data_IF_441494712904
#
_entry.id   IF_441494712904
#
_cell.length_a   1.000
_cell.length_b   1.000
_cell.length_c   1.000
_cell.angle_alpha   90.00
_cell.angle_beta   90.00
_cell.angle_gamma   90.00
#
_symmetry.space_group_name_H-M   'P 1'
#
loop_
_entity.id
_entity.type
_entity.pdbx_description
1 polymer ?
#
# COMPACT_ATOMS: atom_id res chain seq x y z
N UNK A 1 -33.54 -0.37 -23.45
CA UNK A 1 -32.60 -0.74 -22.21
C UNK A 1 -31.79 -2.19 -22.63
N UNK A 2 -30.78 -1.43 -22.19
CA UNK A 2 -29.68 -2.68 -22.66
C UNK A 2 -29.05 -2.97 -21.30
N UNK A 3 -29.10 -3.98 -21.00
CA UNK A 3 -28.79 -4.56 -19.83
C UNK A 3 -26.94 -4.23 -20.36
N UNK A 4 -26.56 -3.38 -19.62
CA UNK A 4 -24.74 -3.08 -18.94
C UNK A 4 -24.74 -4.66 -18.53
N UNK A 5 -23.75 -5.46 -19.54
CA UNK A 5 -23.49 -6.96 -18.72
C UNK A 5 -22.00 -5.81 -17.68
N UNK A 6 -22.84 -6.59 -16.59
CA UNK A 6 -21.79 -6.00 -15.15
C UNK A 6 -20.20 -6.26 -15.77
N UNK A 7 -19.71 -4.97 -15.38
CA UNK A 7 -18.55 -4.73 -15.14
C UNK A 7 -17.72 -6.06 -14.47
N UNK A 8 -16.99 -6.85 -15.14
CA UNK A 8 -16.32 -8.06 -14.88
C UNK A 8 -14.58 -7.45 -13.85
N UNK A 9 -13.95 -7.95 -13.03
CA UNK A 9 -13.15 -7.69 -12.25
C UNK A 9 -11.60 -7.62 -12.77
N UNK A 10 -11.91 -8.22 -14.20
CA UNK A 10 -10.44 -7.91 -15.07
C UNK A 10 -10.83 -6.75 -16.39
N UNK A 11 -12.31 -6.23 -16.09
CA UNK A 11 -12.80 -5.11 -17.09
C UNK A 11 -11.97 -4.39 -18.13
N UNK A 12 -10.55 -3.67 -16.99
CA UNK A 12 -9.89 -2.70 -17.20
C UNK A 12 -8.84 -3.29 -18.39
N UNK A 13 -8.37 -4.45 -17.82
CA UNK A 13 -7.82 -5.47 -18.84
C UNK A 13 -8.10 -5.86 -19.80
N UNK A 14 -9.39 -6.12 -19.87
CA UNK A 14 -10.20 -7.00 -21.58
C UNK A 14 -10.52 -5.51 -22.06
N UNK A 15 -10.61 -4.45 -21.76
CA UNK A 15 -10.98 -3.32 -22.63
C UNK A 15 -9.61 -2.76 -23.30
N UNK A 16 -8.66 -3.18 -22.68
CA UNK A 16 -7.27 -2.54 -23.15
C UNK A 16 -6.82 -3.66 -23.97
N UNK A 17 -6.67 -4.66 -23.60
CA UNK A 17 -6.37 -5.86 -24.52
C UNK A 17 -7.48 -5.83 -26.07
N UNK A 18 -8.50 -5.76 -26.14
CA UNK A 18 -9.32 -5.63 -27.32
C UNK A 18 -8.92 -4.54 -27.91
N UNK A 19 -7.78 -3.12 -27.48
CA UNK A 19 -7.47 -2.33 -28.16
C UNK A 19 -5.95 -2.15 -28.30
N UNK A 20 -6.15 -3.96 -28.61
CA UNK A 20 -3.90 -3.84 -28.84
C UNK A 20 -3.54 -3.67 -27.90
N UNK A 21 -3.77 -3.90 -26.75
CA UNK A 21 -2.55 -4.10 -25.29
C UNK A 21 -2.34 -5.26 -25.15
N UNK A 22 -0.71 -5.63 -25.11
CA UNK A 22 -0.81 -7.12 -24.71
C UNK A 22 -0.66 -7.27 -23.27
N UNK A 23 -1.61 -8.61 -23.12
CA UNK A 23 -2.27 -8.91 -21.66
C UNK A 23 -0.51 -9.86 -21.43
N UNK A 24 -0.53 -9.14 -19.89
CA UNK A 24 0.54 -9.77 -18.93
C UNK A 24 -0.31 -10.69 -18.00
N UNK A 25 0.82 -11.63 -17.29
CA UNK A 25 0.22 -12.22 -16.49
C UNK A 25 0.82 -11.79 -15.06
N UNK A 26 -0.59 -11.57 -13.74
CA UNK A 26 0.41 -11.08 -13.12
C UNK A 26 1.83 -11.27 -12.56
N UNK A 27 2.62 -10.79 -11.97
CA UNK A 27 3.54 -11.13 -11.06
C UNK A 27 3.30 -11.50 -9.71
N UNK A 28 4.04 -11.52 -8.89
CA UNK A 28 4.07 -12.53 -7.61
C UNK A 28 3.74 -10.78 -6.74
N UNK A 29 2.85 -11.36 -5.75
CA UNK A 29 1.95 -9.95 -5.09
C UNK A 29 3.49 -9.11 -4.58
N UNK A 30 3.56 -7.92 -4.62
CA UNK A 30 4.46 -6.84 -4.39
C UNK A 30 3.91 -6.39 -2.48
N UNK A 31 4.76 -6.66 -2.08
CA UNK A 31 5.17 -6.29 -0.64
C UNK A 31 6.48 -4.94 -0.85
N UNK A 32 5.29 -3.50 -0.26
CA UNK A 32 6.71 -2.82 -0.56
C UNK A 32 7.17 -2.67 0.44
N UNK A 33 8.51 -2.21 0.12
CA UNK A 33 9.26 -2.05 1.28
C UNK A 33 9.41 -0.62 1.56
N UNK A 34 10.08 -0.76 2.87
CA UNK A 34 10.54 1.06 3.82
C UNK A 34 11.21 1.95 3.26
N UNK A 35 11.92 1.05 2.57
CA UNK A 35 12.98 2.46 1.30
C UNK A 35 12.35 2.74 0.32
N UNK A 36 11.00 2.18 0.08
CA UNK A 36 9.98 2.59 -1.13
C UNK A 36 9.23 3.37 -0.77
N UNK A 37 8.86 3.68 0.77
CA UNK A 37 7.52 4.08 1.38
C UNK A 37 7.41 5.21 0.94
N UNK A 38 7.85 6.24 0.19
CA UNK A 38 7.99 7.86 -0.38
C UNK A 38 7.79 7.61 -1.66
N UNK A 39 7.52 6.46 -2.41
CA UNK A 39 7.21 6.82 -3.78
C UNK A 39 6.74 5.32 -4.02
N UNK A 40 5.30 5.91 -4.68
CA UNK A 40 5.06 4.95 -5.66
C UNK A 40 5.60 4.00 -6.35
N UNK A 41 4.85 2.87 -7.16
CA UNK A 41 5.68 1.30 -7.05
C UNK A 41 6.35 1.65 -7.99
N UNK A 42 7.69 1.19 -6.95
CA UNK A 42 8.89 1.02 -7.73
C UNK A 42 8.80 -0.38 -8.42
N UNK A 43 8.06 -1.45 -7.93
CA UNK A 43 8.59 -2.53 -8.65
C UNK A 43 7.79 -3.03 -10.22
N UNK A 44 6.51 -2.12 -10.25
CA UNK A 44 5.82 -1.71 -11.60
C UNK A 44 6.72 -1.00 -12.81
N UNK A 45 7.57 0.40 -11.81
CA UNK A 45 8.32 1.09 -12.72
C UNK A 45 9.81 0.14 -13.37
N UNK A 46 10.08 -1.14 -12.84
CA UNK A 46 11.11 -1.87 -13.45
C UNK A 46 10.25 -2.72 -14.24
N UNK A 47 9.20 -3.24 -14.13
CA UNK A 47 8.57 -3.74 -14.70
C UNK A 47 8.97 -3.65 -16.39
N UNK A 48 8.66 -2.55 -17.40
CA UNK A 48 9.36 -2.16 -18.62
C UNK A 48 10.71 -2.13 -18.61
N UNK A 49 11.63 -2.14 -17.09
CA UNK A 49 13.03 -2.84 -17.52
C UNK A 49 13.37 -4.51 -17.39
N UNK A 50 12.90 -5.21 -17.31
CA UNK A 50 13.05 -6.19 -16.56
C UNK A 50 12.69 -7.80 -17.04
N UNK A 51 12.15 -7.43 -18.24
CA UNK A 51 12.04 -8.82 -19.32
C UNK A 51 11.22 -8.79 -20.27
N UNK A 52 11.76 -8.97 -21.23
CA UNK A 52 11.66 -10.04 -22.40
C UNK A 52 10.01 -10.02 -23.46
N UNK A 53 9.12 -8.63 -23.09
CA UNK A 53 8.05 -8.09 -23.67
C UNK A 53 8.78 -6.59 -24.69
N UNK A 54 8.94 -7.22 -26.11
CA UNK A 54 9.66 -6.85 -27.40
C UNK A 54 8.92 -5.44 -27.19
N UNK A 55 10.40 -4.30 -26.96
CA UNK A 55 9.76 -2.77 -26.62
C UNK A 55 8.71 -2.14 -27.62
N UNK A 56 8.07 -2.89 -28.32
CA UNK A 56 7.36 -1.89 -29.36
C UNK A 56 6.15 -2.14 -28.96
N UNK A 57 5.35 -2.76 -28.34
CA UNK A 57 3.86 -3.24 -28.37
C UNK A 57 3.30 -2.41 -26.60
N UNK A 58 2.55 -1.83 -26.36
CA UNK A 58 1.59 -1.34 -25.35
C UNK A 58 1.19 -2.63 -24.60
N UNK A 59 0.82 -2.51 -23.07
CA UNK A 59 0.76 -3.48 -22.28
C UNK A 59 0.02 -3.42 -21.10
N UNK A 60 -0.64 -4.22 -20.69
CA UNK A 60 -1.81 -4.69 -19.44
C UNK A 60 -1.13 -5.33 -18.82
N UNK A 61 -1.69 -5.05 -17.56
CA UNK A 61 -1.42 -6.35 -16.07
C UNK A 61 -2.29 -5.59 -15.35
N UNK A 62 -3.15 -6.93 -14.07
CA UNK A 62 -4.05 -6.48 -13.34
C UNK A 62 -3.08 -7.18 -12.15
N UNK A 63 -2.93 -6.89 -11.21
CA UNK A 63 -2.53 -7.03 -9.91
C UNK A 63 -2.99 -6.80 -8.39
N UNK A 64 -2.66 -7.10 -7.73
CA UNK A 64 -3.05 -7.14 -5.88
C UNK A 64 -1.61 -6.15 -5.48
N UNK A 65 -1.74 -5.16 -4.98
CA UNK A 65 -0.78 -4.44 -4.23
C UNK A 65 -0.93 -4.75 -2.66
N UNK A 66 -0.49 -4.60 -1.68
CA UNK A 66 -0.60 -4.86 -0.80
C UNK A 66 0.60 -3.13 0.00
N UNK A 67 -0.53 -2.27 0.05
CA UNK A 67 -0.18 -1.51 0.91
C UNK A 67 0.27 -1.20 2.21
N UNK A 68 1.66 -1.20 2.71
CA UNK A 68 1.95 -1.85 4.56
C UNK A 68 1.64 0.20 4.82
N UNK A 69 2.03 0.77 4.49
CA UNK A 69 1.68 2.09 5.11
C UNK A 69 0.24 2.38 5.45
N UNK A 70 0.27 2.75 6.39
CA UNK A 70 -0.92 2.69 7.36
C UNK A 70 -1.42 1.66 8.42
N UNK A 71 -0.38 0.91 8.88
CA UNK A 71 0.09 0.19 9.84
C UNK A 71 0.71 1.19 11.12
N UNK A 72 0.12 2.23 10.82
CA UNK A 72 0.58 3.51 12.06
C UNK A 72 -0.33 3.16 13.07
N UNK A 73 0.55 2.80 14.45
CA UNK A 73 -0.31 2.50 15.90
C UNK A 73 -0.74 3.80 16.38
N UNK A 74 -0.89 4.79 16.01
CA UNK A 74 -0.69 6.24 16.38
C UNK A 74 -2.16 7.20 16.11
N UNK A 75 -2.66 6.87 15.04
CA UNK A 75 -4.19 7.71 14.61
C UNK A 75 -4.82 7.36 13.52
N UNK A 76 -5.89 7.93 13.29
CA UNK A 76 -6.56 7.97 12.40
C UNK A 76 -6.79 8.08 11.19
N UNK A 77 -5.64 7.37 10.19
CA UNK A 77 -5.87 7.34 8.65
C UNK A 77 -5.05 6.22 8.45
N UNK A 78 -6.07 5.53 7.43
CA UNK A 78 -5.76 4.09 6.05
C UNK A 78 -5.17 2.89 6.64
N UNK A 79 -6.05 2.13 7.13
CA UNK A 79 -6.14 0.58 7.20
C UNK A 79 -4.88 -0.22 6.14
N UNK A 80 -3.95 -0.51 6.86
CA UNK A 80 -2.88 -1.09 5.77
C UNK A 80 -3.44 -2.16 4.54
N UNK A 81 -3.87 -1.63 3.14
CA UNK A 81 -4.71 -1.34 2.44
C UNK A 81 -4.04 -2.57 1.17
N UNK A 82 -4.87 -3.53 1.22
CA UNK A 82 -4.52 -4.44 -0.55
C UNK A 82 -5.47 -3.34 -1.03
N UNK A 83 -5.23 -3.36 -2.53
CA UNK A 83 -5.42 -2.79 -3.74
C UNK A 83 -5.55 -3.74 -5.20
N UNK A 84 -6.21 -4.09 -5.78
CA UNK A 84 -6.92 -4.19 -6.98
C UNK A 84 -6.41 -2.88 -8.36
N UNK A 85 -5.27 -3.37 -8.47
CA UNK A 85 -4.40 -2.28 -9.47
C UNK A 85 -3.99 -2.79 -11.25
N UNK A 86 -4.62 -1.90 -11.88
CA UNK A 86 -4.09 -2.29 -13.20
C UNK A 86 -3.13 -0.92 -13.77
N UNK A 87 -2.33 -1.68 -14.16
CA UNK A 87 -1.05 -1.44 -14.66
C UNK A 87 -0.92 -1.28 -16.09
N UNK A 88 -0.74 -0.32 -16.46
CA UNK A 88 -0.93 -0.25 -18.52
C UNK A 88 0.58 0.43 -18.73
N UNK A 89 1.27 -0.05 -19.64
CA UNK A 89 2.27 0.72 -19.84
C UNK A 89 2.57 1.36 -21.44
N UNK A 90 2.60 2.26 -22.03
CA UNK A 90 2.29 2.67 -23.12
C UNK A 90 3.79 2.86 -23.86
N UNK A 91 3.97 3.03 -25.13
CA UNK A 91 4.84 2.68 -25.96
C UNK A 91 4.93 4.14 -26.04
N UNK A 92 6.95 4.99 -26.06
CA UNK A 92 7.07 6.21 -26.10
C UNK A 92 6.22 7.08 -27.09
N UNK A 93 6.04 6.14 -28.54
CA UNK A 93 5.18 7.03 -29.82
C UNK A 93 3.83 7.54 -29.30
N UNK A 94 2.95 6.71 -28.39
CA UNK A 94 2.05 7.46 -28.39
C UNK A 94 1.69 8.40 -27.84
N UNK A 95 0.90 8.96 -28.56
CA UNK A 95 0.70 10.58 -28.80
C UNK A 95 -0.48 10.80 -26.76
N UNK A 96 -0.42 11.88 -26.51
CA UNK A 96 -1.32 11.88 -25.30
C UNK A 96 -2.47 11.90 -25.56
N UNK A 97 -2.94 12.26 -26.61
CA UNK A 97 -4.45 12.42 -27.32
C UNK A 97 -4.59 10.56 -27.09
N UNK A 98 -4.01 9.63 -27.84
CA UNK A 98 -4.52 8.74 -27.59
C UNK A 98 -4.37 7.50 -26.03
N UNK A 99 -3.16 8.54 -25.37
CA UNK A 99 -3.70 8.25 -23.86
C UNK A 99 -4.70 8.43 -23.01
N UNK A 100 -5.24 9.62 -23.59
CA UNK A 100 -6.28 10.00 -22.81
C UNK A 100 -7.99 9.48 -23.25
N UNK A 101 -7.66 9.23 -24.36
CA UNK A 101 -8.70 8.76 -25.47
C UNK A 101 -8.55 7.56 -24.79
N UNK A 102 -7.88 6.68 -25.27
CA UNK A 102 -7.97 5.19 -24.18
C UNK A 102 -8.02 5.23 -22.92
N UNK A 103 -7.70 5.86 -22.03
CA UNK A 103 -8.29 6.13 -20.71
C UNK A 103 -9.36 6.15 -20.41
N UNK A 104 -9.91 7.16 -20.84
CA UNK A 104 -11.57 7.52 -20.96
C UNK A 104 -12.17 7.13 -21.60
N UNK A 105 -11.87 6.06 -22.61
CA UNK A 105 -12.73 5.04 -22.96
C UNK A 105 -13.31 4.16 -22.17
N UNK A 106 -11.67 3.23 -21.64
CA UNK A 106 -12.01 2.71 -20.54
C UNK A 106 -12.61 2.67 -19.71
N UNK A 107 -12.46 4.42 -18.17
CA UNK A 107 -13.54 4.67 -17.58
C UNK A 107 -14.93 4.71 -18.29
N UNK A 108 -15.43 5.14 -18.96
CA UNK A 108 -16.96 5.24 -19.64
C UNK A 108 -17.41 3.28 -19.79
N UNK A 109 -17.04 2.96 -20.71
CA UNK A 109 -17.00 1.37 -20.75
C UNK A 109 -17.06 0.41 -19.59
N UNK A 110 -16.20 1.16 -18.59
CA UNK A 110 -16.72 0.54 -16.49
C UNK A 110 -18.27 1.04 -16.29
N UNK A 111 -18.69 2.09 -16.84
CA UNK A 111 -20.06 2.54 -16.36
C UNK A 111 -19.30 4.00 -15.51
N UNK A 112 -18.14 4.57 -15.50
CA UNK A 112 -17.94 5.91 -14.78
C UNK A 112 -18.22 7.07 -15.68
N UNK A 113 -19.38 7.79 -15.35
CA UNK A 113 -20.15 9.12 -15.76
C UNK A 113 -18.96 9.98 -16.21
N UNK A 114 -19.01 10.19 -17.63
CA UNK A 114 -17.72 11.20 -18.25
C UNK A 114 -17.68 12.51 -17.55
N UNK A 115 -19.06 13.15 -17.20
CA UNK A 115 -19.25 14.54 -16.63
C UNK A 115 -18.97 14.79 -15.10
N UNK A 116 -18.48 13.41 -14.35
CA UNK A 116 -18.11 13.47 -13.24
C UNK A 116 -16.23 13.32 -12.81
N UNK A 117 -15.64 13.12 -14.04
CA UNK A 117 -14.36 13.26 -14.25
C UNK A 117 -13.57 14.01 -13.96
N UNK A 118 -12.40 14.42 -13.47
CA UNK A 118 -11.83 15.74 -13.05
C UNK A 118 -10.48 15.23 -12.73
N UNK A 119 -9.45 16.49 -14.10
CA UNK A 119 -8.34 15.77 -13.91
C UNK A 119 -7.19 17.36 -13.14
N UNK A 120 -6.39 16.36 -12.51
CA UNK A 120 -5.39 17.09 -11.67
C UNK A 120 -4.13 16.60 -12.57
N UNK A 121 -3.29 17.77 -13.49
CA UNK A 121 -1.61 17.99 -13.37
C UNK A 121 -1.01 18.54 -12.50
N UNK A 122 0.05 17.90 -12.29
CA UNK A 122 1.02 18.31 -11.11
C UNK A 122 2.48 18.51 -12.04
N UNK A 123 2.96 19.27 -11.72
CA UNK A 123 4.23 19.65 -12.18
C UNK A 123 5.08 20.85 -11.54
N UNK A 124 6.47 20.54 -12.08
CA UNK A 124 7.36 21.96 -11.00
C UNK A 124 7.74 22.69 -11.97
N UNK A 125 8.43 23.97 -11.63
CA UNK A 125 8.68 25.19 -12.04
C UNK A 125 8.87 24.73 -13.47
N UNK A 126 10.10 23.92 -13.89
CA UNK A 126 10.43 23.88 -14.96
C UNK A 126 9.99 22.69 -15.90
N UNK A 127 8.94 22.52 -15.55
CA UNK A 127 7.82 21.22 -16.19
C UNK A 127 6.44 22.29 -16.25
N UNK A 128 6.38 23.62 -16.33
CA UNK A 128 5.21 24.08 -16.10
C UNK A 128 4.20 24.50 -17.53
N UNK A 129 5.31 24.85 -18.43
CA UNK A 129 4.99 24.48 -19.83
C UNK A 129 4.49 22.92 -20.58
N UNK A 130 5.42 21.87 -19.89
CA UNK A 130 4.66 20.89 -20.21
C UNK A 130 3.34 20.49 -19.68
N UNK A 131 3.32 20.94 -18.32
CA UNK A 131 1.89 20.54 -17.17
C UNK A 131 1.08 21.08 -18.28
N UNK A 132 1.07 22.00 -18.58
CA UNK A 132 -0.10 23.05 -19.21
C UNK A 132 -0.40 22.52 -20.95
N UNK A 133 0.70 21.69 -21.12
CA UNK A 133 0.36 20.96 -22.87
C UNK A 133 -0.06 19.82 -22.70
N UNK A 134 0.01 19.11 -21.31
CA UNK A 134 -0.76 18.02 -21.11
C UNK A 134 -2.35 17.93 -20.43
N UNK A 135 -2.15 19.53 -19.31
CA UNK A 135 -3.68 19.81 -19.40
C UNK A 135 -4.58 20.22 -20.39
N UNK A 136 -4.04 20.94 -21.28
CA UNK A 136 -4.73 21.41 -22.88
C UNK A 136 -4.77 19.99 -24.00
N UNK A 137 -4.53 18.87 -23.69
CA UNK A 137 -4.59 17.52 -24.09
C UNK A 137 -5.83 17.01 -23.23
N UNK A 138 -5.45 16.76 -22.17
CA UNK A 138 -6.72 16.18 -20.98
C UNK A 138 -8.19 17.30 -21.47
N UNK A 139 -8.14 18.05 -21.35
CA UNK A 139 -9.47 19.20 -21.73
C UNK A 139 -9.63 19.11 -23.24
N UNK A 140 -9.22 18.87 -24.17
CA UNK A 140 -9.94 18.43 -25.70
C UNK A 140 -10.28 17.04 -25.57
N UNK A 141 -9.90 15.83 -24.31
CA UNK A 141 -11.13 14.64 -24.25
C UNK A 141 -11.81 15.34 -23.51
N UNK A 142 -12.46 16.55 -23.02
CA UNK A 142 -13.90 16.74 -22.58
C UNK A 142 -13.65 17.20 -20.81
N UNK A 143 -12.21 16.78 -20.35
CA UNK A 143 -12.19 16.50 -19.02
C UNK A 143 -11.93 17.78 -18.39
N UNK A 144 -12.43 18.39 -17.10
CA UNK A 144 -12.20 19.66 -16.62
C UNK A 144 -10.54 19.19 -16.06
N UNK A 145 -9.67 19.90 -15.75
CA UNK A 145 -8.35 20.09 -15.45
C UNK A 145 -8.37 20.94 -15.09
N UNK A 146 -7.33 20.69 -13.20
CA UNK A 146 -6.61 21.84 -12.52
C UNK A 146 -5.23 21.49 -12.24
N UNK A 147 -4.45 22.69 -12.23
CA UNK A 147 -3.09 22.32 -12.76
C UNK A 147 -2.31 23.19 -11.41
N UNK A 148 -1.75 22.45 -10.89
CA UNK A 148 -1.00 22.83 -9.40
C UNK A 148 0.37 22.23 -9.61
N UNK A 149 1.07 23.03 -8.90
CA UNK A 149 2.88 22.97 -8.78
C UNK A 149 3.11 22.23 -7.52
N UNK A 150 4.08 21.68 -8.22
CA UNK A 150 4.97 20.59 -6.68
C UNK A 150 5.61 21.54 -6.86
N UNK A 151 6.25 21.07 -5.14
CA UNK A 151 6.94 21.24 -4.51
C UNK A 151 8.50 20.49 -4.36
N UNK A 152 8.52 20.11 -5.01
CA UNK A 152 9.71 18.97 -6.01
C UNK A 152 10.80 19.78 -6.90
N UNK A 153 12.13 19.84 -5.35
CA UNK A 153 13.58 20.91 -6.06
C UNK A 153 14.18 19.56 -6.59
N UNK A 154 13.88 19.74 -8.35
CA UNK A 154 14.94 19.41 -9.37
C UNK A 154 14.64 19.70 -10.73
N UNK A 155 14.88 20.64 -11.26
CA UNK A 155 14.80 21.23 -12.34
C UNK A 155 14.47 20.42 -13.82
N UNK A 156 13.00 20.19 -13.62
CA UNK A 156 12.30 18.99 -14.66
C UNK A 156 11.70 17.73 -14.62
N UNK A 157 11.13 18.09 -12.92
CA UNK A 157 10.22 16.66 -12.91
C UNK A 157 9.72 16.01 -13.36
N UNK A 158 8.72 14.93 -12.72
CA UNK A 158 7.98 14.02 -13.11
C UNK A 158 6.23 14.90 -13.39
N UNK A 159 6.20 14.57 -14.87
CA UNK A 159 4.11 15.89 -14.49
C UNK A 159 3.56 14.32 -14.86
N UNK A 160 2.59 14.38 -13.31
CA UNK A 160 1.82 13.41 -12.81
C UNK A 160 0.58 13.97 -13.13
N UNK A 161 -0.24 13.21 -13.87
CA UNK A 161 -1.65 13.42 -13.87
C UNK A 161 -2.87 12.16 -13.21
N UNK A 162 -3.81 13.26 -12.48
CA UNK A 162 -4.41 12.15 -11.97
C UNK A 162 -6.22 12.26 -12.32
N UNK A 163 -6.58 11.24 -11.97
CA UNK A 163 -7.87 11.01 -12.84
C UNK A 163 -8.96 11.08 -11.59
N UNK A 164 -9.74 11.91 -11.02
CA UNK A 164 -10.52 11.95 -10.05
C UNK A 164 -11.97 11.66 -10.41
N UNK A 165 -12.74 11.16 -10.16
CA UNK A 165 -14.37 11.08 -9.93
C UNK A 165 -15.03 11.64 -9.00
N UNK A 166 -15.53 12.74 -9.25
CA UNK A 166 -16.63 13.72 -8.24
C UNK A 166 -17.98 13.44 -8.04
N UNK A 167 -18.01 12.44 -6.97
CA UNK A 167 -19.43 11.68 -5.85
C UNK A 167 -19.99 12.79 -5.23
N UNK A 168 -19.86 13.82 -5.38
CA UNK A 168 -21.40 15.16 -5.49
C UNK A 168 -20.59 16.08 -4.55
N UNK A 169 -20.96 16.48 -3.23
CA UNK A 169 -21.63 17.91 -2.79
C UNK A 169 -20.43 18.42 -2.12
N UNK A 170 -19.13 19.38 -2.00
CA UNK A 170 -18.29 19.77 -0.74
C UNK A 170 -18.79 19.34 0.68
N UNK A 171 -17.90 19.12 1.44
CA UNK A 171 -17.58 19.21 2.91
C UNK A 171 -17.75 20.34 3.54
N UNK A 172 -17.21 20.93 2.76
CA UNK A 172 -16.38 22.34 3.13
C UNK A 172 -16.33 23.69 2.08
N UNK A 173 -15.81 24.65 2.48
CA UNK A 173 -15.63 25.69 1.37
C UNK A 173 -13.95 25.30 0.62
N UNK A 174 -13.03 24.60 1.68
CA UNK A 174 -11.55 24.34 1.20
C UNK A 174 -12.07 23.35 0.75
N UNK A 175 -13.12 22.63 0.66
CA UNK A 175 -13.12 20.62 -0.07
C UNK A 175 -12.18 21.23 -1.50
N UNK A 176 -10.90 20.11 -1.50
CA UNK A 176 -10.46 20.07 -2.41
C UNK A 176 -9.65 18.45 -2.94
N UNK A 177 -9.09 18.53 -4.02
CA UNK A 177 -8.42 17.01 -4.38
C UNK A 177 -7.79 16.50 -3.38
N UNK A 178 -7.33 17.45 -2.23
CA UNK A 178 -6.42 16.51 -1.10
C UNK A 178 -7.26 16.76 -0.18
N UNK A 179 -8.98 16.75 0.15
CA UNK A 179 -9.44 16.09 0.97
C UNK A 179 -9.66 14.93 1.28
N UNK A 180 -9.59 14.70 2.61
CA UNK A 180 -10.23 13.15 2.67
C UNK A 180 -11.93 12.74 3.12
N UNK A 181 -12.84 13.50 2.70
CA UNK A 181 -14.18 13.70 3.05
C UNK A 181 -14.35 12.44 1.90
N UNK A 182 -14.00 11.80 0.81
CA UNK A 182 -14.15 10.97 -0.03
C UNK A 182 -14.91 11.58 -1.11
N UNK A 183 -15.27 12.76 -1.39
CA UNK A 183 -16.02 13.34 -2.65
C UNK A 183 -15.29 12.93 -3.27
N UNK A 184 -14.08 13.29 -3.89
CA UNK A 184 -13.00 13.67 -5.15
C UNK A 184 -11.98 11.92 -4.91
N UNK A 185 -12.92 10.80 -5.57
CA UNK A 185 -12.37 9.70 -5.85
C UNK A 185 -11.22 9.31 -6.60
N UNK A 186 -9.97 8.83 -6.23
CA UNK A 186 -9.36 8.73 -7.14
C UNK A 186 -9.13 7.42 -8.27
N UNK A 187 -9.54 7.39 -9.56
CA UNK A 187 -9.60 6.22 -10.27
C UNK A 187 -8.19 6.28 -10.86
N UNK A 188 -7.20 6.72 -11.62
CA UNK A 188 -6.11 6.40 -12.16
C UNK A 188 -5.13 7.69 -11.55
N UNK A 189 -3.95 7.18 -12.07
CA UNK A 189 -2.91 8.12 -11.91
C UNK A 189 -1.79 7.65 -12.79
N UNK A 190 -1.45 8.70 -13.77
CA UNK A 190 -0.42 8.38 -14.99
C UNK A 190 0.72 9.64 -14.44
N UNK A 191 2.04 8.36 -14.72
CA UNK A 191 3.07 9.29 -14.79
C UNK A 191 3.72 9.57 -16.16
N UNK A 192 4.07 10.74 -16.40
CA UNK A 192 4.52 10.85 -17.99
C UNK A 192 5.62 11.98 -17.76
N UNK A 193 6.70 10.53 -17.03
CA UNK A 193 8.17 11.44 -17.21
C UNK A 193 8.95 10.75 -18.20
N UNK A 194 9.56 11.66 -18.80
CA UNK A 194 9.96 11.20 -20.31
C UNK A 194 11.49 10.98 -20.21
N UNK A 195 11.99 11.06 -18.38
CA UNK A 195 13.46 11.69 -19.17
C UNK A 195 14.57 10.68 -19.06
N UNK A 196 13.70 9.23 -18.65
CA UNK A 196 14.83 8.29 -18.58
C UNK A 196 14.20 6.28 -19.15
N UNK A 197 12.87 6.92 -19.25
CA UNK A 197 12.16 6.12 -19.66
C UNK A 197 11.96 5.89 -21.10
N UNK A 198 11.85 4.41 -21.68
CA UNK A 198 10.85 4.04 -22.69
C UNK A 198 9.76 4.11 -23.02
N UNK A 199 8.89 4.05 -21.58
CA UNK A 199 7.35 3.79 -21.50
C UNK A 199 6.95 5.02 -20.37
N UNK A 200 6.05 5.76 -20.91
CA UNK A 200 4.76 6.49 -20.10
C UNK A 200 4.18 4.98 -18.92
N UNK A 201 3.59 5.22 -17.27
CA UNK A 201 3.22 4.36 -17.16
C UNK A 201 1.70 5.15 -16.30
N UNK A 202 0.98 3.93 -16.57
CA UNK A 202 -0.70 4.28 -16.08
C UNK A 202 -0.70 3.22 -14.76
N UNK A 203 -1.62 3.87 -13.72
CA UNK A 203 -2.40 2.68 -13.20
C UNK A 203 -3.81 3.22 -12.70
N UNK A 204 -4.85 2.41 -13.00
CA UNK A 204 -5.90 2.07 -12.48
C UNK A 204 -6.40 1.59 -11.27
N UNK A 205 -7.16 2.26 -10.43
CA UNK A 205 -7.68 1.71 -8.85
C UNK A 205 -8.80 1.22 -8.93
N UNK A 206 -8.80 -0.50 -9.57
CA UNK A 206 -10.14 -1.09 -9.96
C UNK A 206 -11.50 -1.12 -8.88
N UNK A 207 -11.01 -1.11 -7.57
CA UNK A 207 -11.92 -0.41 -6.84
C UNK A 207 -12.62 0.79 -6.51
N UNK A 208 -12.24 1.80 -6.93
CA UNK A 208 -12.15 3.12 -7.03
C UNK A 208 -13.31 3.06 -8.44
N UNK A 209 -12.73 2.62 -9.63
CA UNK A 209 -13.59 2.66 -10.42
C UNK A 209 -14.88 2.18 -10.11
N UNK A 210 -14.48 0.70 -9.05
CA UNK A 210 -16.02 0.32 -9.38
C UNK A 210 -17.20 0.92 -8.13
N UNK A 211 -16.34 1.31 -6.99
CA UNK A 211 -16.94 2.38 -6.16
C UNK A 211 -17.48 3.55 -7.12
N UNK A 212 -17.12 3.96 -7.99
CA UNK A 212 -17.71 5.18 -9.02
C UNK A 212 -18.89 4.37 -9.82
N UNK A 213 -18.97 4.04 -10.01
CA UNK A 213 -19.74 2.89 -11.26
C UNK A 213 -20.83 2.69 -9.96
N UNK A 214 -21.10 2.37 -9.01
CA UNK A 214 -21.78 2.21 -7.86
C UNK A 214 -22.20 3.29 -7.26
N UNK A 215 -21.88 4.30 -7.68
CA UNK A 215 -22.10 5.61 -6.54
C UNK A 215 -23.30 6.11 -8.01
N UNK A 216 -23.06 5.97 -9.62
CA UNK A 216 -24.00 6.28 -10.25
C UNK A 216 -25.37 5.79 -10.97
N UNK A 217 -25.47 4.35 -9.54
CA UNK A 217 -26.56 3.55 -9.72
C UNK A 217 -26.18 2.49 -10.29
N UNK A 218 -24.59 1.70 -10.77
CA UNK A 218 -25.22 0.90 -11.48
C UNK A 218 -24.35 -0.28 -11.37
N UNK A 219 -24.63 -1.12 -11.04
CA UNK A 219 -24.11 -2.69 -10.42
C UNK A 219 -22.88 -3.02 -11.16
N UNK A 220 -21.77 -3.96 -9.96
CA UNK A 220 -20.53 -4.45 -10.14
C UNK A 220 -20.21 -5.54 -9.84
N UNK A 221 -19.46 -6.42 -10.77
CA UNK A 221 -19.02 -7.68 -10.46
C UNK A 221 -17.75 -7.71 -9.09
N UNK A 222 -17.16 -6.32 -8.85
CA UNK A 222 -16.03 -6.54 -7.94
C UNK A 222 -16.79 -6.61 -7.01
N UNK A 223 -16.87 -7.40 -5.88
CA UNK A 223 -17.09 -7.26 -4.50
C UNK A 223 -16.92 -5.91 -3.72
N UNK A 224 -18.27 -5.34 -2.57
CA UNK A 224 -17.76 -3.89 -2.49
C UNK A 224 -17.80 -4.19 -0.55
N UNK A 225 -16.58 -3.54 -0.12
CA UNK A 225 -16.28 -3.68 1.32
C UNK A 225 -17.02 -3.54 2.15
N UNK A 226 -18.68 -2.36 1.86
CA UNK A 226 -19.71 -2.43 2.79
C UNK A 226 -19.85 -3.46 3.33
N UNK A 227 -20.46 -4.81 2.91
CA UNK A 227 -20.67 -5.94 3.48
C UNK A 227 -20.14 -6.10 4.66
N UNK A 228 -18.44 -6.38 4.44
CA UNK A 228 -17.71 -7.05 5.35
C UNK A 228 -17.92 -6.16 6.32
N UNK A 229 -17.89 -4.72 6.35
CA UNK A 229 -17.34 -3.48 7.02
C UNK A 229 -18.62 -3.64 7.89
N UNK A 230 -19.98 -3.82 7.22
CA UNK A 230 -21.39 -3.76 7.87
C UNK A 230 -21.52 -5.04 8.85
N UNK A 231 -20.78 -6.05 8.26
CA UNK A 231 -20.48 -7.61 9.36
C UNK A 231 -19.68 -7.40 10.33
N UNK A 232 -18.63 -6.54 10.56
CA UNK A 232 -17.66 -6.64 11.22
C UNK A 232 -18.23 -5.27 12.66
N UNK A 233 -18.83 -4.17 12.18
CA UNK A 233 -19.48 -3.27 12.84
C UNK A 233 -20.44 -3.68 13.99
N UNK A 234 -21.27 -5.20 13.58
CA UNK A 234 -22.09 -6.05 14.78
C UNK A 234 -21.43 -6.19 15.60
N UNK A 235 -20.09 -6.03 16.01
CA UNK A 235 -18.98 -6.42 16.67
C UNK A 235 -17.90 -5.90 17.39
N UNK A 236 -17.39 -4.45 16.35
CA UNK A 236 -16.61 -4.50 17.16
C UNK A 236 -16.97 -2.71 16.70
N UNK A 237 -18.40 -2.03 16.48
CA UNK A 237 -18.38 -1.09 16.55
C UNK A 237 -17.84 -0.14 15.11
N UNK A 238 -18.54 0.54 14.76
CA UNK A 238 -18.81 1.65 13.66
C UNK A 238 -17.12 2.07 13.49
N UNK A 239 -16.39 2.41 13.81
CA UNK A 239 -14.80 3.00 14.41
C UNK A 239 -14.17 2.26 14.27
N UNK A 240 -14.20 0.86 14.26
CA UNK A 240 -12.83 0.28 14.27
C UNK A 240 -13.41 -0.74 13.11
N UNK A 241 -14.88 -0.72 12.55
CA UNK A 241 -14.88 -1.69 11.32
C UNK A 241 -14.46 -1.63 10.22
N UNK A 242 -13.78 -0.91 9.40
CA UNK A 242 -13.37 -0.24 8.57
C UNK A 242 -11.54 -0.91 8.49
N UNK A 243 -11.19 -0.35 9.79
CA UNK A 243 -9.84 -1.13 9.71
C UNK A 243 -9.90 -2.29 9.73
N UNK A 244 -11.04 -3.11 10.35
CA UNK A 244 -10.22 -4.55 10.38
C UNK A 244 -11.04 -5.59 9.21
N UNK A 245 -11.81 -4.65 8.54
CA UNK A 245 -11.96 -5.16 7.25
C UNK A 245 -11.51 -5.20 6.86
N UNK A 246 -10.45 -3.82 6.05
CA UNK A 246 -9.21 -3.55 5.43
C UNK A 246 -8.11 -4.52 5.50
N UNK A 247 -7.74 -5.03 6.94
CA UNK A 247 -6.81 -5.40 7.37
C UNK A 247 -6.93 -7.20 7.43
N UNK A 248 -8.69 -7.48 7.25
CA UNK A 248 -8.94 -8.94 6.77
C UNK A 248 -8.77 -9.18 5.47
N UNK A 249 -9.06 -8.66 4.32
CA UNK A 249 -8.81 -8.46 3.13
C UNK A 249 -7.50 -8.53 2.89
N UNK A 250 -6.47 -7.62 3.52
CA UNK A 250 -4.97 -7.80 2.99
C UNK A 250 -4.43 -9.40 4.02
N UNK A 251 -4.88 -9.49 4.71
CA UNK A 251 -4.48 -11.16 5.64
C UNK A 251 -5.36 -11.91 5.03
N UNK A 252 -5.88 -12.33 4.31
CA UNK A 252 -6.71 -13.30 3.51
C UNK A 252 -6.00 -13.30 2.18
N UNK A 253 -5.88 -12.48 1.33
CA UNK A 253 -4.71 -12.72 0.41
C UNK A 253 -3.68 -12.80 0.59
N UNK A 254 -2.38 -12.40 1.65
CA UNK A 254 -1.22 -13.09 1.66
C UNK A 254 -1.14 -14.29 2.33
N UNK A 255 -1.91 -14.67 3.25
CA UNK A 255 -2.12 -16.26 3.63
C UNK A 255 -2.78 -16.97 2.51
N UNK A 256 -3.70 -16.60 2.03
CA UNK A 256 -3.99 -17.28 0.65
C UNK A 256 -2.72 -17.65 -0.60
N UNK A 257 -1.71 -16.68 -0.74
CA UNK A 257 -0.83 -16.76 -1.34
C UNK A 257 0.17 -17.59 -0.66
N UNK A 258 0.01 -18.26 0.00
CA UNK A 258 1.47 -18.59 0.96
C UNK A 258 2.26 -18.35 1.96
N UNK A 259 2.10 -16.66 2.28
CA UNK A 259 2.85 -16.25 3.11
C UNK A 259 2.37 -16.42 4.79
N UNK A 260 3.24 -17.03 4.96
CA UNK A 260 3.31 -17.40 6.76
C UNK A 260 3.33 -16.22 7.90
N UNK A 261 2.70 -16.02 8.96
CA UNK A 261 3.18 -15.06 9.64
C UNK A 261 4.75 -15.57 10.40
N UNK A 262 5.66 -14.72 10.33
CA UNK A 262 7.35 -14.75 10.77
C UNK A 262 8.06 -13.86 10.81
N UNK A 263 8.95 -13.69 11.54
CA UNK A 263 10.51 -12.78 12.30
C UNK A 263 10.51 -11.82 11.21
N UNK A 264 10.35 -12.07 9.71
CA UNK A 264 11.56 -11.02 8.76
C UNK A 264 10.58 -11.39 7.34
N UNK A 265 10.79 -10.33 6.79
CA UNK A 265 10.56 -10.15 4.76
C UNK A 265 8.79 -10.20 4.96
N UNK A 266 8.21 -10.27 4.26
CA UNK A 266 6.59 -10.59 4.09
C UNK A 266 5.87 -11.24 5.32
N UNK A 267 6.59 -12.29 5.83
CA UNK A 267 6.37 -12.72 6.79
C UNK A 267 5.65 -12.29 8.15
N UNK A 268 6.91 -11.23 8.41
CA UNK A 268 6.71 -10.11 9.35
C UNK A 268 5.59 -9.06 9.14
N UNK A 269 5.26 -8.73 7.94
CA UNK A 269 3.79 -7.84 7.73
C UNK A 269 2.53 -8.75 8.21
N UNK A 270 2.54 -9.53 7.29
CA UNK A 270 1.34 -10.49 7.85
C UNK A 270 1.33 -11.32 9.76
N UNK A 271 2.41 -11.47 10.22
CA UNK A 271 2.60 -11.26 11.71
C UNK A 271 1.87 -9.88 12.09
N UNK A 272 2.51 -8.80 11.77
CA UNK A 272 2.51 -7.23 12.23
C UNK A 272 0.96 -7.16 12.15
N UNK A 273 0.16 -7.46 10.63
CA UNK A 273 -1.34 -6.88 10.65
C UNK A 273 -2.20 -7.84 11.59
N UNK A 274 -1.50 -9.14 12.05
CA UNK A 274 -2.30 -10.57 12.77
C UNK A 274 -2.27 -10.27 13.87
N UNK A 275 -1.30 -9.37 14.78
CA UNK A 275 -1.01 -8.95 15.71
C UNK A 275 -1.62 -7.61 16.17
N UNK A 276 -2.08 -6.50 15.01
CA UNK A 276 -2.58 -5.29 15.20
C UNK A 276 -4.26 -5.69 15.62
N UNK A 277 -4.40 -6.65 14.75
CA UNK A 277 -6.20 -6.77 14.62
C UNK A 277 -6.12 -7.43 15.76
N UNK A 278 -5.33 -8.83 16.46
CA UNK A 278 -5.80 -9.33 17.47
C UNK A 278 -5.69 -8.23 19.13
N UNK A 279 -5.46 -7.27 18.55
CA UNK A 279 -5.38 -6.16 19.40
C UNK A 279 -6.53 -5.06 19.64
N UNK A 280 -6.80 -4.97 18.65
CA UNK A 280 -8.11 -4.61 18.30
C UNK A 280 -9.00 -5.43 18.82
N UNK A 281 -9.15 -6.27 18.84
CA UNK A 281 -10.27 -7.54 19.47
C UNK A 281 -9.91 -7.75 20.83
N UNK A 282 -8.85 -7.69 21.26
CA UNK A 282 -8.71 -7.69 22.49
C UNK A 282 -8.77 -6.25 23.46
N UNK A 283 -8.70 -5.15 22.83
CA UNK A 283 -9.39 -3.72 23.22
C UNK A 283 -10.72 -3.48 23.30
N UNK A 284 -11.64 -4.29 21.89
CA UNK A 284 -13.25 -3.90 21.86
C UNK A 284 -13.69 -5.18 22.82
N UNK A 285 -13.09 -5.64 23.77
CA UNK A 285 -13.04 -6.96 24.42
C UNK A 285 -13.85 -8.46 23.33
N UNK A 286 -13.44 -7.78 22.04
CA UNK A 286 -13.75 -9.25 21.64
C UNK A 286 -13.27 -10.73 21.55
N UNK A 287 -13.95 -11.58 21.45
CA UNK A 287 -12.71 -12.94 21.44
C UNK A 287 -11.90 -13.06 20.24
N UNK A 288 -11.02 -13.57 20.38
CA UNK A 288 -9.48 -13.44 19.43
C UNK A 288 -9.80 -14.00 18.22
N UNK A 289 -10.67 -15.49 18.84
CA UNK A 289 -11.18 -16.04 17.41
C UNK A 289 -12.03 -15.73 16.59
N UNK A 290 -13.00 -13.88 16.94
CA UNK A 290 -13.11 -13.41 15.55
C UNK A 290 -12.06 -13.37 14.36
N UNK A 291 -11.12 -12.84 14.76
CA UNK A 291 -10.36 -12.83 13.46
C UNK A 291 -10.19 -13.99 12.75
N UNK A 292 -10.62 -15.28 12.85
CA UNK A 292 -10.39 -16.38 12.10
C UNK A 292 -11.35 -15.94 10.63
N UNK A 293 -12.80 -15.81 11.74
CA UNK A 293 -14.34 -15.68 10.74
C UNK A 293 -14.25 -14.27 10.18
N UNK A 294 -13.23 -13.47 10.42
CA UNK A 294 -13.83 -11.74 9.35
C UNK A 294 -12.61 -12.26 8.43
N UNK A 295 -11.28 -13.31 8.73
CA UNK A 295 -10.50 -13.29 7.55
C UNK A 295 -11.12 -14.36 6.66
N UNK A 296 -12.03 -15.39 6.98
CA UNK A 296 -12.59 -16.39 5.89
C UNK A 296 -13.77 -15.74 5.41
N UNK A 297 -14.47 -15.16 5.89
CA UNK A 297 -15.07 -14.06 5.13
C UNK A 297 -14.96 -13.17 4.21
N UNK A 298 -13.84 -12.34 4.48
CA UNK A 298 -13.30 -11.85 3.69
C UNK A 298 -12.31 -12.71 2.14
N UNK A 299 -12.26 -13.99 2.72
CA UNK A 299 -11.76 -14.64 1.74
C UNK A 299 -12.64 -15.12 0.75
N UNK A 300 -13.97 -15.73 1.09
CA UNK A 300 -15.24 -15.67 0.56
C UNK A 300 -15.44 -14.66 0.09
N UNK A 301 -15.54 -13.62 -0.15
CA UNK A 301 -16.17 -12.37 -0.55
C UNK A 301 -15.04 -12.01 -1.87
N UNK A 302 -14.13 -12.15 -1.30
CA UNK A 302 -13.06 -12.14 -2.54
C UNK A 302 -12.38 -13.11 -3.69
N UNK A 303 -12.42 -14.40 -2.98
CA UNK A 303 -11.93 -15.23 -3.86
C UNK A 303 -12.43 -16.11 -5.02
N UNK A 304 -13.31 -15.00 -5.88
CA UNK A 304 -13.98 -15.36 -7.32
C UNK A 304 -12.98 -14.11 -7.87
N UNK A 305 -13.20 -13.57 -7.20
CA UNK A 305 -12.26 -11.93 -8.03
C UNK A 305 -10.82 -12.54 -8.83
N UNK A 306 -9.95 -12.38 -10.29
CA UNK A 306 -9.25 -12.24 -10.63
C UNK A 306 -8.15 -11.85 -10.14
N UNK A 307 -6.94 -12.84 -9.79
CA UNK A 307 -5.69 -12.83 -9.15
C UNK A 307 -5.64 -13.03 -7.66
N UNK A 308 -6.97 -12.68 -7.07
CA UNK A 308 -7.13 -13.03 -5.74
C UNK A 308 -6.77 -14.27 -5.47
N UNK A 309 -6.51 -15.19 -4.65
CA UNK A 309 -6.36 -16.51 -4.13
C UNK A 309 -7.26 -17.07 -3.68
N UNK A 310 -8.02 -18.36 -3.98
CA UNK A 310 -9.19 -19.14 -3.46
C UNK A 310 -8.47 -19.55 -1.84
N UNK A 311 -8.95 -19.72 -1.00
CA UNK A 311 -8.58 -20.20 0.08
C UNK A 311 -9.33 -20.90 0.86
N UNK A 312 -9.40 -21.84 1.75
CA UNK A 312 -10.27 -22.62 2.08
C UNK A 312 -9.64 -22.57 3.50
N UNK A 313 -10.81 -22.64 3.94
CA UNK A 313 -11.58 -21.89 5.77
C UNK A 313 -10.46 -22.27 6.50
N UNK A 314 -10.36 -23.55 6.88
CA UNK A 314 -9.40 -24.37 7.44
C UNK A 314 -7.64 -23.97 7.73
N UNK A 315 -7.58 -24.06 6.19
CA UNK A 315 -6.33 -23.68 6.38
C UNK A 315 -5.75 -21.90 6.58
N UNK A 316 -6.69 -21.26 6.11
CA UNK A 316 -6.47 -19.54 6.93
C UNK A 316 -6.54 -19.90 8.47
N UNK A 317 -7.74 -20.64 9.52
CA UNK A 317 -7.74 -21.01 10.54
C UNK A 317 -6.13 -21.36 11.36
N UNK A 318 -5.99 -22.19 10.69
CA UNK A 318 -4.75 -22.66 11.06
C UNK A 318 -3.49 -22.15 10.95
N UNK A 319 -3.68 -21.25 10.13
CA UNK A 319 -2.11 -20.02 9.94
C UNK A 319 -2.49 -19.07 10.67
N UNK A 320 -3.16 -18.87 11.00
CA UNK A 320 -3.75 -17.92 12.26
C UNK A 320 -4.04 -18.57 13.76
N UNK A 321 -3.90 -19.24 13.89
CA UNK A 321 -3.69 -20.15 15.54
C UNK A 321 -3.22 -19.68 16.11
N UNK A 322 -1.61 -19.97 15.23
CA UNK A 322 -0.35 -19.92 16.08
C UNK A 322 0.26 -18.72 16.07
N UNK A 323 -0.10 -17.22 15.45
CA UNK A 323 -0.29 -16.34 16.15
C UNK A 323 -1.48 -16.49 17.37
N UNK A 324 -2.45 -16.38 17.25
CA UNK A 324 -3.41 -16.12 18.44
C UNK A 324 -3.60 -16.66 19.60
N UNK A 325 -3.15 -17.80 19.38
CA UNK A 325 -2.62 -18.43 21.15
C UNK A 325 -1.46 -17.38 21.42
N UNK A 326 -0.06 -17.64 20.61
CA UNK A 326 0.89 -16.74 21.32
C UNK A 326 0.57 -15.42 21.52
N UNK A 327 -0.04 -14.45 21.02
CA UNK A 327 -0.75 -13.21 21.74
C UNK A 327 -1.81 -13.61 22.88
N UNK A 328 -2.66 -14.60 22.92
CA UNK A 328 -2.86 -15.00 24.08
C UNK A 328 -1.97 -14.89 25.37
N UNK A 329 -1.60 -15.85 25.22
CA UNK A 329 -0.27 -16.17 26.24
C UNK A 329 0.68 -14.81 26.44
N UNK A 330 0.70 -13.95 25.68
CA UNK A 330 1.93 -12.68 25.92
C UNK A 330 1.01 -11.95 26.77
N UNK A 331 -0.01 -11.39 25.94
CA UNK A 331 -1.47 -10.50 26.64
C UNK A 331 -1.28 -10.42 28.32
N UNK A 332 -1.43 -11.79 28.99
CA UNK A 332 -1.36 -12.16 30.42
C UNK A 332 -0.26 -11.87 31.10
N UNK A 333 0.90 -12.41 30.41
CA UNK A 333 2.17 -11.97 31.36
C UNK A 333 2.65 -10.86 30.87
N UNK A 334 2.43 -10.12 29.95
CA UNK A 334 2.82 -8.78 29.69
C UNK A 334 2.11 -7.96 30.72
N UNK A 335 1.35 -8.03 31.03
CA UNK A 335 0.02 -7.38 31.30
C UNK A 335 0.48 -6.69 33.19
N UNK A 336 1.19 -8.02 33.57
CA UNK A 336 1.75 -8.13 35.15
C UNK A 336 2.73 -7.39 34.68
N UNK A 337 3.97 -7.88 34.27
CA UNK A 337 4.86 -7.00 34.09
C UNK A 337 4.76 -5.08 33.61
N UNK A 338 3.58 -5.00 32.69
CA UNK A 338 3.69 -3.76 32.66
C UNK A 338 3.90 -2.90 33.53
N UNK A 339 2.64 -3.60 34.51
CA UNK A 339 1.91 -3.03 36.29
C UNK A 339 3.18 -2.37 36.62
N UNK A 340 4.18 -3.95 37.37
CA UNK A 340 5.30 -3.72 37.87
C UNK A 340 6.86 -3.00 37.45
N UNK A 341 6.39 -2.50 35.87
CA UNK A 341 7.44 -1.87 35.33
C UNK A 341 7.19 -0.73 34.77
N UNK A 342 6.37 -0.34 34.03
CA UNK A 342 5.85 0.92 33.58
C UNK A 342 5.25 2.06 34.60
N UNK A 343 3.54 1.41 34.98
CA UNK A 343 2.78 2.17 35.69
C UNK A 343 3.58 2.72 36.32
N UNK A 344 4.02 2.40 37.71
CA UNK A 344 4.83 3.21 38.74
C UNK A 344 6.24 4.06 38.19
N UNK A 345 6.60 4.29 36.79
CA UNK A 345 7.27 5.85 36.63
C UNK A 345 7.62 6.58 36.27
N UNK A 346 8.17 7.42 36.53
CA UNK A 346 7.65 8.74 36.10
C UNK A 346 7.59 8.39 34.19
N UNK A 347 6.74 9.97 33.79
CA UNK A 347 6.01 10.08 31.88
C UNK A 347 7.22 10.20 31.37
N UNK A 348 7.45 9.63 30.24
CA UNK A 348 8.84 10.13 28.98
C UNK A 348 9.33 8.60 29.33
N UNK A 349 10.91 9.69 28.95
CA UNK A 349 11.60 8.76 28.48
C UNK A 349 12.45 7.01 29.23
N UNK A 350 11.44 7.36 30.59
CA UNK A 350 12.10 6.09 31.26
C UNK A 350 10.58 4.89 31.17
N UNK A 351 9.44 5.37 30.62
CA UNK A 351 8.41 4.69 30.39
C UNK A 351 8.92 4.00 29.29
N UNK A 352 9.20 5.01 28.05
CA UNK A 352 9.81 4.79 26.37
C UNK A 352 10.94 3.54 26.61
N UNK A 353 11.84 3.54 28.16
CA UNK A 353 12.64 2.40 28.06
C UNK A 353 12.30 1.11 28.37
N UNK A 354 11.38 1.35 29.67
CA UNK A 354 10.43 0.04 30.47
C UNK A 354 9.62 -0.64 29.11
N UNK A 355 9.08 0.11 28.18
CA UNK A 355 8.56 -0.45 26.95
C UNK A 355 9.30 -1.26 26.03
N UNK A 356 10.13 -0.98 25.95
CA UNK A 356 11.57 -0.96 24.90
C UNK A 356 11.93 -3.01 25.54
N UNK A 357 11.98 -2.89 26.93
CA UNK A 357 11.83 -4.12 27.34
C UNK A 357 11.09 -5.12 27.23
N UNK A 358 9.74 -4.39 27.47
CA UNK A 358 8.75 -5.06 27.30
C UNK A 358 8.39 -6.02 25.70
N UNK A 359 8.83 -4.95 24.68
CA UNK A 359 8.89 -5.30 23.55
C UNK A 359 10.01 -6.79 23.26
N UNK A 360 11.20 -6.04 23.40
CA UNK A 360 12.41 -7.19 23.13
C UNK A 360 12.17 -8.58 24.11
N UNK A 361 11.68 -8.44 25.33
CA UNK A 361 11.81 -9.92 26.11
C UNK A 361 10.90 -10.45 26.33
N UNK A 362 9.78 -9.85 25.95
CA UNK A 362 8.54 -10.47 26.06
C UNK A 362 7.59 -10.14 25.10
N UNK A 363 8.52 -10.30 23.70
CA UNK A 363 7.35 -9.58 22.23
C UNK A 363 6.23 -9.04 22.33
N UNK A 364 6.09 -8.20 23.61
CA UNK A 364 4.63 -6.97 23.67
C UNK A 364 4.80 -5.87 22.29
N UNK A 365 3.32 -6.53 21.86
CA UNK A 365 3.03 -5.82 20.60
C UNK A 365 3.22 -4.19 21.07
N UNK A 366 3.47 -3.11 19.90
CA UNK A 366 3.86 -1.91 20.70
C UNK A 366 2.26 -1.21 20.68
N UNK A 367 1.22 -1.81 19.73
CA UNK A 367 0.10 -1.65 19.35
C UNK A 367 -0.81 -1.39 21.00
N UNK A 368 -0.74 -2.44 21.48
CA UNK A 368 -1.29 -3.07 23.24
C UNK A 368 -0.53 -2.52 24.37
N UNK A 369 0.91 -2.26 24.08
CA UNK A 369 1.45 -1.25 25.07
C UNK A 369 1.09 0.13 25.34
N UNK A 370 0.72 0.92 24.04
CA UNK A 370 0.17 2.08 23.53
C UNK A 370 -1.46 2.26 23.73
N UNK A 371 -2.15 0.84 24.05
CA UNK A 371 -3.15 1.44 24.46
C UNK A 371 -3.23 1.35 25.95
N UNK A 372 -2.64 0.67 26.34
CA UNK A 372 -2.56 0.39 28.05
C UNK A 372 -1.55 1.93 28.96
N UNK A 373 -0.96 2.28 27.82
CA UNK A 373 -0.57 4.11 28.52
C UNK A 373 -1.50 5.12 27.96
N UNK A 374 -2.62 4.91 27.39
CA UNK A 374 -3.88 5.56 27.22
C UNK A 374 -4.35 5.48 28.45
N UNK A 375 -4.85 4.03 28.53
CA UNK A 375 -6.01 3.85 29.52
C UNK A 375 -5.52 4.38 31.28
N UNK A 376 -4.24 3.96 31.44
CA UNK A 376 -3.52 4.62 32.39
C UNK A 376 -3.17 5.95 32.80
N UNK A 377 -3.46 6.97 31.74
CA UNK A 377 -3.11 8.36 31.39
C UNK A 377 -1.31 8.37 31.13
N UNK A 378 -0.61 7.87 31.04
CA UNK A 378 0.50 7.80 30.54
C UNK A 378 0.92 8.36 29.61
N UNK A 379 1.51 9.71 29.39
CA UNK A 379 2.23 10.36 28.32
C UNK A 379 3.78 9.92 28.10
N UNK A 380 4.02 9.35 27.01
CA UNK A 380 4.98 8.72 25.91
C UNK A 380 5.45 9.82 24.79
N UNK A 381 6.50 10.58 24.29
CA UNK A 381 6.19 11.29 23.44
C UNK A 381 6.62 10.17 22.10
N UNK A 382 5.66 10.73 21.33
CA UNK A 382 5.64 10.13 20.06
C UNK A 382 6.66 9.99 19.09
N UNK A 383 7.94 10.98 19.63
CA UNK A 383 9.28 10.50 18.97
C UNK A 383 9.90 9.52 19.33
N UNK A 384 9.68 9.08 21.21
CA UNK A 384 10.29 7.92 21.61
C UNK A 384 9.53 6.44 21.43
N UNK A 385 8.31 6.97 20.66
CA UNK A 385 7.73 5.31 20.47
C UNK A 385 8.07 5.25 19.01
N UNK A 386 8.22 5.97 17.96
CA UNK A 386 8.57 6.13 16.88
C UNK A 386 9.96 5.49 16.32
N UNK A 387 10.87 5.81 17.60
CA UNK A 387 12.38 5.22 17.86
C UNK A 387 12.25 3.77 18.46
N UNK A 388 11.01 3.12 18.92
CA UNK A 388 11.11 1.63 19.54
C UNK A 388 10.83 0.75 18.56
N UNK A 389 9.96 1.89 16.94
CA UNK A 389 9.66 0.67 15.71
C UNK A 389 10.70 0.79 15.31
N UNK A 390 11.80 1.95 15.30
CA UNK A 390 13.64 1.68 14.60
C UNK A 390 14.59 1.10 15.28
N UNK A 391 14.49 1.20 16.40
CA UNK A 391 15.20 0.53 17.06
C UNK A 391 15.48 -0.80 16.83
N UNK A 392 14.71 -1.55 16.36
CA UNK A 392 14.81 -3.25 16.27
C UNK A 392 16.13 -3.45 14.87
N UNK A 393 16.67 -2.15 14.08
CA UNK A 393 17.47 -2.44 13.22
C UNK A 393 18.70 -2.00 13.65
N UNK A 394 19.17 -2.07 14.32
CA UNK A 394 20.39 -0.98 14.92
C UNK A 394 20.88 -2.22 15.94
N UNK A 395 20.48 -3.35 16.34
CA UNK A 395 21.08 -4.43 17.18
C UNK A 395 21.63 -5.48 15.93
N UNK A 396 20.82 -5.72 14.90
CA UNK A 396 21.64 -6.89 14.24
C UNK A 396 22.70 -6.14 13.34
N UNK A 397 23.10 -4.94 12.87
CA UNK A 397 24.09 -4.21 12.19
C UNK A 397 25.64 -4.03 13.06
N UNK A 398 24.91 -4.68 14.34
CA UNK A 398 26.22 -4.54 15.52
C UNK A 398 26.84 -5.65 15.85
N UNK A 399 26.34 -6.81 15.33
CA UNK A 399 26.66 -8.10 15.66
C UNK A 399 27.18 -9.11 14.69
N UNK A 400 27.62 -8.36 13.53
CA UNK A 400 28.24 -9.50 12.52
C UNK A 400 29.81 -8.67 12.06
N UNK A 401 30.73 -8.54 12.89
CA UNK A 401 31.91 -8.71 12.70
C UNK A 401 32.91 -8.76 13.56
N UNK A 402 33.52 -10.07 12.95
CA UNK A 402 34.47 -10.61 13.71
C UNK A 402 35.95 -9.71 13.61
N UNK A 403 36.27 -9.42 14.66
CA UNK A 403 37.79 -9.02 14.82
C UNK A 403 38.66 -9.36 14.21
N UNK A 404 39.30 -8.68 13.72
CA UNK A 404 40.59 -8.84 12.58
C UNK A 404 41.28 -7.83 12.56
N UNK A 405 42.86 -8.22 13.02
CA UNK A 405 43.69 -7.37 12.90
C UNK A 405 43.78 -5.66 12.24
N UNK A 406 43.90 -4.80 12.52
CA UNK A 406 44.68 -3.81 12.22
C UNK A 406 45.69 -3.67 12.97
N UNK A 407 46.62 -4.53 12.50
CA UNK A 407 48.14 -4.51 12.82
C UNK A 407 48.50 -3.92 11.51
N UNK A 408 49.05 -3.14 10.50
CA UNK A 408 50.37 -2.96 9.70
C UNK A 408 50.01 -1.48 9.10
N UNK A 409 50.41 -0.42 9.69
CA UNK A 409 50.65 0.73 8.76
C UNK A 409 52.18 1.16 8.97
N UNK A 410 52.49 1.73 7.90
CA UNK A 410 54.09 2.22 7.55
C UNK A 410 55.83 1.23 7.68
N UNK A 411 56.34 1.46 7.18
CA UNK A 411 56.88 2.48 6.28
C UNK A 411 58.08 2.09 5.08
N UNK A 412 58.12 2.54 3.99
CA UNK A 412 59.05 2.81 2.99
C UNK A 412 60.38 2.33 2.50
N UNK A 413 60.47 2.39 1.35
CA UNK A 413 61.90 1.61 0.79
C UNK A 413 61.79 1.40 -0.75
N UNK A 414 62.46 2.38 -1.12
CA UNK A 414 62.66 1.78 -2.60
C UNK A 414 63.20 0.66 -3.48
N UNK A 415 63.04 0.15 -4.47
CA UNK A 415 63.97 -0.33 -5.52
C UNK A 415 63.05 -0.94 -6.64
N UNK A 416 63.40 -0.17 -8.19
CA UNK A 416 63.18 -0.60 -9.09
C UNK A 416 62.36 -1.89 -9.71
N UNK A 417 62.06 -2.11 -10.73
CA UNK A 417 62.03 -3.64 -11.29
C UNK A 417 63.22 -3.55 -12.61
N UNK A 418 64.35 -4.79 -12.03
CA UNK A 418 64.98 -4.97 -13.53
C UNK A 418 64.81 -6.78 -13.10
N UNK A 419 64.36 -6.84 -14.83
CA UNK A 419 64.35 -8.21 -15.47
C UNK A 419 63.80 -8.48 -16.74
N UNK A 420 64.52 -9.45 -17.46
CA UNK A 420 64.79 -8.91 -19.04
C UNK A 420 64.14 -9.53 -20.37
N UNK A 421 64.27 -9.07 -21.17
CA UNK A 421 63.32 -9.57 -22.43
C UNK A 421 64.31 -11.33 -22.74
N UNK A 422 63.26 -11.78 -22.80
CA UNK A 422 62.76 -13.06 -23.94
C UNK A 422 64.02 -13.67 -24.59
N UNK A 423 64.02 -14.79 -25.07
CA UNK A 423 63.40 -15.21 -26.58
C UNK A 423 62.02 -15.81 -26.13
#
# INVERSE_FOLDING_TARGET
MVSIAGCSDTFVADYLADHGYARVPAGPVAVADEATALAHPHRWWNWPRGGGLARASPAVMSQWCVHPHGINPFGPRTPGSVECVTAVAFSRECGDQRIFGDVLGMLRAAGVDAAGIVGVVEGDEAGSDRATGIAKSLAACGVPVVVRESDGSDGGGPVLVRLLCDLGADCSPDCSPSCLCGRLLPLADLDLTRRHQDRLGLLVRVESVAAAVRAGGATTGFPDMAELREWVAGRLGADAADAAAHAARSLALLLGLGVVPGPRGAGHVVRRLVTDQLTRLFAGQVPLDFLDDVVCRAAELFGGVAGFPFCDAPLLRRRLHAERVRFGRAVGKVRQRYVRTVLHRPPGDDAARALAVLMAEHGAPLGLLVMWLADDGIAVPSRELARLTLGERSSERGAGRPESDAGFGRSVGGGGPRFPRSP
#
